data_IF_500599476597
#
_entry.id   IF_500599476597
#
_cell.length_a   1.000
_cell.length_b   1.000
_cell.length_c   1.000
_cell.angle_alpha   90.00
_cell.angle_beta   90.00
_cell.angle_gamma   90.00
#
_symmetry.space_group_name_H-M   'P 1'
#
loop_
_entity.id
_entity.type
_entity.pdbx_description
1 polymer ?
#
# COMPACT_ATOMS: atom_id res chain seq x y z
N UNK A 1 0.52 14.99 -13.78
CA UNK A 1 -0.58 14.09 -13.87
C UNK A 1 -1.32 14.04 -12.57
N UNK A 2 -2.70 13.72 -12.80
CA UNK A 2 -3.63 13.30 -11.83
C UNK A 2 -3.47 11.84 -11.00
N UNK A 3 -3.50 12.10 -9.54
CA UNK A 3 -3.12 10.43 -8.97
C UNK A 3 -4.43 10.41 -8.37
N UNK A 4 -5.01 8.99 -8.25
CA UNK A 4 -5.77 8.52 -7.76
C UNK A 4 -5.44 7.70 -6.98
N UNK A 5 -5.92 7.54 -5.40
CA UNK A 5 -5.51 6.59 -4.23
C UNK A 5 -6.57 5.56 -3.92
N UNK A 6 -6.56 4.45 -4.29
CA UNK A 6 -7.53 3.54 -4.21
C UNK A 6 -6.99 2.04 -3.38
N UNK A 7 -7.80 1.84 -2.10
CA UNK A 7 -7.37 1.42 -0.45
C UNK A 7 -8.21 0.22 -1.03
N UNK A 8 -7.76 -1.39 -1.28
CA UNK A 8 -7.80 -2.20 -1.24
C UNK A 8 -8.52 -2.89 -0.19
N UNK A 9 -9.91 -3.20 0.11
CA UNK A 9 -9.87 -3.64 1.51
C UNK A 9 -11.11 -4.53 0.93
N UNK A 10 -11.16 -6.21 2.23
CA UNK A 10 -10.97 -7.51 2.07
C UNK A 10 -11.70 -7.65 3.10
N UNK A 11 -13.36 -7.99 3.59
CA UNK A 11 -14.04 -8.27 4.53
C UNK A 11 -12.93 -9.63 5.23
N UNK A 12 -12.55 -11.15 4.63
CA UNK A 12 -12.30 -12.11 4.60
C UNK A 12 -10.55 -11.39 4.79
N UNK A 13 -10.29 -11.82 6.39
CA UNK A 13 -8.93 -11.62 6.77
C UNK A 13 -8.65 -12.53 7.97
N UNK A 14 -7.66 -13.80 7.28
CA UNK A 14 -7.92 -15.13 8.22
C UNK A 14 -7.19 -14.47 9.34
N UNK A 15 -6.28 -14.02 9.67
CA UNK A 15 -6.25 -13.56 11.28
C UNK A 15 -6.70 -12.71 11.50
N UNK A 16 -7.41 -11.52 11.28
CA UNK A 16 -8.56 -10.79 11.94
C UNK A 16 -9.68 -10.43 10.92
N UNK A 17 -10.86 -11.37 11.24
CA UNK A 17 -11.76 -11.41 10.41
C UNK A 17 -12.78 -10.29 10.90
N UNK A 18 -13.27 -9.20 9.93
CA UNK A 18 -14.33 -7.84 9.51
C UNK A 18 -12.79 -6.80 9.44
N UNK A 19 -11.40 -7.20 9.68
CA UNK A 19 -10.19 -6.30 9.72
C UNK A 19 -10.76 -4.75 9.30
N UNK A 20 -10.75 -4.19 8.41
CA UNK A 20 -11.57 -3.45 7.46
C UNK A 20 -12.36 -2.47 8.34
N UNK A 21 -13.53 -3.10 9.14
CA UNK A 21 -14.27 -2.44 9.59
C UNK A 21 -13.87 -2.22 10.92
N UNK A 22 -13.11 -2.89 11.39
CA UNK A 22 -12.17 -2.89 12.93
C UNK A 22 -12.39 -0.91 13.84
N UNK A 23 -12.95 -1.05 14.89
CA UNK A 23 -12.67 0.12 15.47
C UNK A 23 -11.83 0.80 15.91
N UNK A 24 -11.10 2.17 15.32
CA UNK A 24 -10.22 2.91 16.09
C UNK A 24 -10.58 4.14 16.49
N UNK A 25 -10.98 4.28 17.43
CA UNK A 25 -11.23 5.75 18.26
C UNK A 25 -12.84 6.22 17.85
N UNK A 26 -13.55 5.18 17.60
CA UNK A 26 -14.63 5.51 16.67
C UNK A 26 -15.08 5.22 15.46
N UNK A 27 -14.02 5.33 14.71
CA UNK A 27 -14.21 4.58 12.78
C UNK A 27 -13.81 3.29 12.64
N UNK A 28 -14.05 2.80 11.58
CA UNK A 28 -13.82 2.09 11.22
C UNK A 28 -12.38 1.93 10.64
N UNK A 29 -11.33 1.00 10.85
CA UNK A 29 -10.17 0.94 10.14
C UNK A 29 -10.20 1.40 8.76
N UNK A 30 -10.58 1.16 8.27
CA UNK A 30 -10.76 1.52 6.26
C UNK A 30 -10.37 2.62 6.32
N UNK A 31 -11.89 3.52 6.88
CA UNK A 31 -12.09 4.81 6.69
C UNK A 31 -10.87 5.99 7.20
N UNK A 32 -10.05 5.14 7.98
CA UNK A 32 -8.61 6.20 8.34
C UNK A 32 -8.01 5.98 7.63
N UNK A 33 -7.45 4.75 6.47
CA UNK A 33 -7.09 4.83 5.61
C UNK A 33 -7.44 5.64 4.28
N UNK A 34 -8.56 5.83 3.87
CA UNK A 34 -9.21 6.53 3.29
C UNK A 34 -8.95 7.83 3.41
N UNK A 35 -9.36 8.36 5.15
CA UNK A 35 -9.15 9.85 5.41
C UNK A 35 -8.20 10.10 4.83
N UNK A 36 -6.97 9.39 5.01
CA UNK A 36 -5.31 9.98 5.11
C UNK A 36 -4.71 9.93 3.37
N UNK A 37 -5.52 9.12 2.77
CA UNK A 37 -5.43 9.62 1.36
C UNK A 37 -6.22 10.58 0.67
N UNK A 38 -7.67 10.91 1.02
CA UNK A 38 -8.32 12.45 0.44
C UNK A 38 -7.80 13.34 0.82
N UNK A 39 -7.18 13.41 2.28
CA UNK A 39 -6.60 14.66 3.08
C UNK A 39 -5.32 14.81 2.23
N UNK A 40 -4.89 14.17 1.63
CA UNK A 40 -3.17 14.30 1.27
C UNK A 40 -3.53 15.36 -0.27
N UNK A 41 -2.34 16.54 -0.10
CA UNK A 41 -2.45 17.61 -1.16
C UNK A 41 -2.24 16.91 -2.16
N UNK A 42 -1.18 16.07 -2.65
CA UNK A 42 -0.81 15.69 -3.86
C UNK A 42 -1.43 14.66 -4.66
N UNK A 43 -2.99 14.16 -3.38
CA UNK A 43 -3.61 13.19 -4.22
C UNK A 43 -4.94 13.91 -4.94
N UNK A 44 -5.20 13.19 -6.05
CA UNK A 44 -6.40 14.21 -6.32
C UNK A 44 -7.73 13.89 -6.19
N UNK A 45 -7.84 12.07 -6.24
CA UNK A 45 -9.28 11.54 -6.08
C UNK A 45 -8.80 10.14 -5.06
N UNK A 46 -9.53 9.98 -3.81
CA UNK A 46 -9.02 8.55 -2.69
C UNK A 46 -10.83 7.95 -2.91
N UNK A 47 -10.51 6.35 -2.81
CA UNK A 47 -11.58 5.66 -3.13
C UNK A 47 -11.32 4.24 -2.01
N UNK A 48 -12.19 3.47 -1.86
CA UNK A 48 -11.94 1.97 -1.49
C UNK A 48 -12.96 1.13 -2.46
N UNK A 49 -11.52 0.19 -2.67
CA UNK A 49 -11.89 -0.96 -3.29
C UNK A 49 -12.71 -2.11 -2.57
N UNK A 50 -13.83 -2.86 -2.79
CA UNK A 50 -13.95 -3.74 -1.53
C UNK A 50 -14.86 -5.31 -2.55
N UNK A 51 -15.10 -5.94 -1.68
CA UNK A 51 -15.95 -7.00 -1.81
C UNK A 51 -17.44 -7.48 -1.27
N UNK A 52 -17.23 -5.78 -0.39
CA UNK A 52 -18.47 -6.14 1.01
C UNK A 52 -19.16 -5.13 1.07
N UNK A 53 -20.60 -5.07 0.98
CA UNK A 53 -21.42 -4.00 1.07
C UNK A 53 -21.36 -3.31 2.62
N UNK A 54 -21.28 -3.91 3.30
CA UNK A 54 -20.81 -3.09 4.76
C UNK A 54 -19.75 -1.83 4.98
N UNK A 55 -18.38 -2.75 4.10
CA UNK A 55 -17.22 -1.78 3.48
C UNK A 55 -17.47 -0.51 3.05
N UNK A 56 -18.50 -0.77 1.84
CA UNK A 56 -19.18 0.09 0.74
C UNK A 56 -20.14 1.21 1.90
N UNK A 57 -20.68 0.79 2.99
CA UNK A 57 -21.54 1.71 3.59
C UNK A 57 -20.99 2.37 4.94
N UNK A 58 -19.63 1.56 5.12
CA UNK A 58 -19.04 2.58 6.26
C UNK A 58 -18.27 3.67 5.43
N UNK A 59 -17.71 3.54 4.50
CA UNK A 59 -16.93 4.59 3.73
C UNK A 59 -18.09 6.04 3.27
N UNK A 60 -18.57 5.50 2.66
CA UNK A 60 -19.90 6.36 2.17
C UNK A 60 -20.53 7.21 3.16
N UNK A 61 -20.66 6.65 4.54
CA UNK A 61 -21.42 7.30 5.46
C UNK A 61 -20.33 7.96 6.07
N UNK A 62 -19.08 7.89 5.94
CA UNK A 62 -17.62 8.72 5.89
C UNK A 62 -17.92 9.69 5.34
N UNK A 63 -18.55 9.90 4.24
CA UNK A 63 -18.33 10.86 3.19
C UNK A 63 -17.39 10.41 1.59
N UNK A 64 -17.25 9.17 2.15
CA UNK A 64 -15.77 9.14 1.27
C UNK A 64 -16.93 8.15 -0.18
N UNK A 65 -15.97 8.03 -1.30
CA UNK A 65 -16.20 7.00 -2.51
C UNK A 65 -15.97 5.66 -2.34
N UNK A 66 -16.89 4.26 -2.45
CA UNK A 66 -16.10 3.15 -2.09
C UNK A 66 -17.18 1.88 -3.79
N UNK A 67 -16.01 1.40 -4.31
CA UNK A 67 -16.43 0.71 -5.82
C UNK A 67 -16.61 -1.03 -4.95
N UNK A 68 -17.90 -1.18 -5.13
CA UNK A 68 -17.70 -3.04 -5.12
C UNK A 68 -17.12 -3.78 -6.28
N UNK A 69 -16.32 -4.30 -6.03
CA UNK A 69 -15.26 -5.01 -6.79
C UNK A 69 -15.45 -6.73 -7.04
N UNK A 70 -16.35 -7.13 -6.15
CA UNK A 70 -16.30 -8.93 -6.04
C UNK A 70 -14.98 -9.27 -5.28
N UNK A 71 -14.62 -10.72 -5.71
CA UNK A 71 -13.27 -11.61 -4.93
C UNK A 71 -12.36 -11.19 -6.33
N UNK A 72 -11.27 -10.83 -5.13
CA UNK A 72 -9.90 -10.75 -6.13
C UNK A 72 -9.12 -12.03 -5.52
N UNK A 73 -8.00 -12.54 -6.62
CA UNK A 73 -6.72 -13.00 -5.59
C UNK A 73 -5.51 -11.92 -4.92
N UNK A 74 -5.80 -10.71 -5.42
CA UNK A 74 -4.35 -9.96 -5.10
C UNK A 74 -5.42 -8.22 -4.61
N UNK A 75 -4.51 -7.54 -3.68
CA UNK A 75 -4.78 -6.39 -3.61
C UNK A 75 -4.72 -5.02 -4.89
N UNK A 76 -3.73 -5.72 -5.98
CA UNK A 76 -4.03 -5.19 -7.40
C UNK A 76 -4.82 -5.23 -7.92
N UNK A 77 -4.85 -6.80 -8.19
CA UNK A 77 -6.39 -7.05 -9.41
C UNK A 77 -7.22 -6.38 -8.74
N UNK A 78 -7.76 -6.46 -7.47
CA UNK A 78 -8.90 -5.58 -7.07
C UNK A 78 -9.02 -3.81 -7.27
N UNK A 79 -7.55 -3.43 -7.23
CA UNK A 79 -7.55 -1.75 -7.27
C UNK A 79 -7.72 -1.66 -8.84
N UNK A 80 -7.08 -3.17 -9.99
CA UNK A 80 -6.77 -2.93 -11.24
C UNK A 80 -9.17 -2.68 -11.53
N UNK A 81 -9.85 -4.02 -10.98
CA UNK A 81 -11.30 -3.86 -11.06
C UNK A 81 -11.95 -2.84 -11.02
N UNK A 82 -11.65 -1.82 -9.68
CA UNK A 82 -12.24 -0.42 -9.12
C UNK A 82 -11.46 0.83 -10.06
N UNK A 83 -10.57 0.42 -10.64
CA UNK A 83 -10.15 1.66 -11.70
C UNK A 83 -10.48 1.46 -12.90
N UNK A 84 -11.12 -0.01 -13.41
CA UNK A 84 -11.97 -0.56 -14.96
C UNK A 84 -13.35 0.40 -14.56
N UNK A 85 -14.11 -0.15 -13.19
CA UNK A 85 -14.82 1.00 -12.47
C UNK A 85 -15.30 2.43 -12.80
N UNK A 86 -14.33 2.84 -13.05
CA UNK A 86 -14.09 4.52 -13.06
C UNK A 86 -14.65 4.64 -14.45
N UNK A 87 -15.48 5.97 -14.73
CA UNK A 87 -15.69 6.70 -15.68
C UNK A 87 -14.44 7.30 -16.51
N UNK A 88 -13.53 8.19 -15.39
CA UNK A 88 -12.84 8.80 -15.86
C UNK A 88 -11.30 7.77 -15.39
N UNK A 89 -10.66 7.26 -16.17
CA UNK A 89 -8.97 6.78 -15.93
C UNK A 89 -7.80 7.36 -16.33
N UNK A 90 -8.16 8.51 -16.41
CA UNK A 90 -6.75 9.14 -16.46
C UNK A 90 -5.76 9.73 -15.56
N UNK A 91 -4.41 9.09 -15.86
CA UNK A 91 -3.74 9.58 -14.98
C UNK A 91 -3.09 8.33 -14.08
N UNK A 92 -2.55 8.48 -13.03
CA UNK A 92 -1.32 7.48 -12.17
C UNK A 92 -2.57 6.51 -10.70
N UNK A 93 -1.87 5.57 -10.73
CA UNK A 93 -2.55 4.68 -9.25
C UNK A 93 -1.78 4.66 -8.19
N UNK A 94 -2.26 4.89 -7.37
CA UNK A 94 -1.55 4.43 -5.96
C UNK A 94 -2.57 3.36 -5.30
N UNK A 95 -1.98 2.39 -5.12
CA UNK A 95 -2.37 1.50 -4.22
C UNK A 95 -2.00 0.97 -2.51
N UNK A 96 -2.71 2.06 -2.24
CA UNK A 96 -2.58 2.49 -0.50
C UNK A 96 -2.93 1.15 -0.04
N UNK A 97 -2.43 0.01 0.62
CA UNK A 97 -2.86 -0.93 1.72
C UNK A 97 -4.01 -0.95 2.72
N UNK A 98 -4.75 -1.22 3.04
CA UNK A 98 -6.28 -0.85 3.62
C UNK A 98 -6.34 -1.17 5.17
N UNK A 99 -5.07 -2.19 5.29
CA UNK A 99 -4.39 -2.42 6.53
C UNK A 99 -3.57 -1.61 7.27
N UNK A 100 -3.07 -0.42 6.50
CA UNK A 100 -2.40 1.23 6.91
C UNK A 100 -3.38 1.92 6.82
N UNK A 101 -3.77 1.98 8.62
CA UNK A 101 -4.97 3.42 9.22
C UNK A 101 -4.35 4.60 8.70
N UNK A 102 -3.23 4.59 8.95
CA UNK A 102 -1.88 5.69 9.18
C UNK A 102 -0.98 5.67 8.35
N UNK A 103 -0.99 6.05 7.31
CA UNK A 103 0.43 5.84 6.01
C UNK A 103 0.51 7.40 6.52
N UNK A 104 2.26 6.93 6.67
CA UNK A 104 2.63 8.69 6.48
C UNK A 104 2.46 9.12 5.30
N UNK A 105 2.25 10.42 5.51
CA UNK A 105 2.03 11.37 4.19
C UNK A 105 3.28 11.75 3.64
N UNK A 106 4.82 11.82 4.46
CA UNK A 106 5.79 12.12 3.45
C UNK A 106 5.86 10.81 2.61
N UNK A 107 5.57 9.54 2.92
CA UNK A 107 6.02 8.55 1.90
C UNK A 107 4.48 8.69 0.80
N UNK A 108 3.47 8.92 0.90
CA UNK A 108 2.71 9.52 -0.12
C UNK A 108 3.29 10.79 -1.11
N UNK A 109 3.72 11.37 -0.19
CA UNK A 109 4.47 12.60 -1.01
C UNK A 109 5.84 11.92 -2.15
N UNK A 110 6.48 10.86 -1.12
CA UNK A 110 7.58 11.14 -2.16
C UNK A 110 6.91 10.16 -3.31
N UNK A 111 6.35 9.24 -2.92
CA UNK A 111 5.97 8.24 -3.64
C UNK A 111 4.78 9.27 -5.25
N UNK A 112 4.12 9.94 -4.86
CA UNK A 112 3.53 10.88 -5.58
C UNK A 112 4.68 12.18 -6.65
N UNK A 113 5.87 12.30 -5.64
CA UNK A 113 6.72 12.92 -6.68
C UNK A 113 7.20 12.19 -7.51
N UNK A 114 7.48 10.71 -7.38
CA UNK A 114 7.94 9.61 -8.12
C UNK A 114 7.46 9.31 -9.74
N UNK A 115 6.02 9.41 -8.91
CA UNK A 115 5.08 9.28 -10.23
C UNK A 115 4.66 10.19 -11.04
N UNK A 116 5.31 11.24 -10.86
CA UNK A 116 5.42 12.95 -11.78
C UNK A 116 6.59 13.02 -12.88
N UNK A 117 7.26 11.54 -12.58
CA UNK A 117 8.75 11.57 -13.20
C UNK A 117 8.42 10.93 -14.68
N UNK A 118 8.86 11.26 -15.61
CA UNK A 118 8.25 10.90 -17.07
C UNK A 118 8.90 9.34 -17.43
N UNK A 119 9.80 8.77 -16.84
CA UNK A 119 10.28 7.43 -16.79
C UNK A 119 9.61 6.51 -16.06
N UNK A 120 9.15 6.82 -14.85
CA UNK A 120 8.71 5.97 -13.65
C UNK A 120 7.56 5.60 -14.91
N UNK A 121 7.55 4.11 -14.23
CA UNK A 121 6.55 3.06 -14.60
C UNK A 121 6.27 2.66 -13.38
N UNK A 122 6.69 1.88 -12.38
CA UNK A 122 6.07 1.30 -11.12
C UNK A 122 7.08 2.02 -10.02
N UNK A 123 6.22 3.04 -8.87
CA UNK A 123 7.02 3.37 -8.26
C UNK A 123 7.07 2.55 -6.72
N UNK A 124 7.68 2.59 -5.72
CA UNK A 124 7.91 2.24 -4.55
C UNK A 124 8.52 3.37 -3.47
N UNK A 125 8.49 2.64 -1.98
CA UNK A 125 9.40 3.45 -0.93
C UNK A 125 9.50 2.52 -0.47
N UNK A 126 11.42 2.60 0.03
CA UNK A 126 12.02 2.07 1.10
C UNK A 126 12.76 2.67 2.19
N UNK A 127 12.94 2.43 3.31
CA UNK A 127 13.55 3.22 4.20
C UNK A 127 14.60 2.28 5.14
N UNK A 128 15.66 2.98 5.43
CA UNK A 128 17.10 2.18 6.26
C UNK A 128 16.17 0.77 7.03
N UNK A 129 17.10 -0.14 7.04
CA UNK A 129 16.69 -1.37 8.22
C UNK A 129 17.19 -0.90 9.64
N UNK A 130 16.69 -1.16 10.23
CA UNK A 130 17.32 -1.23 11.70
C UNK A 130 18.03 -2.51 12.27
N UNK A 131 19.36 -2.07 12.81
CA UNK A 131 19.48 -3.82 13.63
C UNK A 131 18.74 -4.97 13.48
N UNK A 132 19.08 -5.61 12.94
CA UNK A 132 18.56 -7.00 13.15
C UNK A 132 17.38 -7.36 12.42
N UNK A 133 16.60 -6.32 11.78
CA UNK A 133 15.41 -6.22 11.49
C UNK A 133 15.71 -7.00 10.26
N UNK A 134 16.68 -6.94 9.01
CA UNK A 134 17.04 -8.13 8.33
C UNK A 134 17.17 -9.72 8.35
N UNK A 135 17.18 -10.12 9.67
CA UNK A 135 17.03 -11.22 9.76
C UNK A 135 15.37 -11.69 9.24
N UNK A 136 14.42 -10.70 9.68
CA UNK A 136 12.92 -11.24 9.68
C UNK A 136 12.49 -11.60 8.60
N UNK A 137 11.50 -12.84 8.03
CA UNK A 137 11.14 -12.62 6.59
C UNK A 137 9.97 -12.01 6.62
N UNK A 138 9.35 -11.51 7.87
CA UNK A 138 7.94 -10.60 7.96
C UNK A 138 8.58 -9.58 7.24
N UNK A 139 9.88 -9.04 7.44
CA UNK A 139 10.19 -7.94 6.72
C UNK A 139 11.23 -7.91 5.22
N UNK A 140 10.71 -7.22 4.26
CA UNK A 140 10.76 -7.59 2.85
C UNK A 140 12.29 -6.82 2.58
N UNK A 141 13.27 -7.46 2.32
CA UNK A 141 14.07 -6.59 2.05
C UNK A 141 14.42 -5.94 -0.01
N UNK A 142 14.66 -5.05 0.50
CA UNK A 142 14.68 -4.49 -1.40
C UNK A 142 16.41 -4.12 -1.43
N UNK A 143 16.65 -4.13 -2.61
CA UNK A 143 18.35 -3.86 -3.18
C UNK A 143 17.95 -3.04 -4.58
N UNK A 144 18.47 -1.77 -4.85
CA UNK A 144 18.78 -1.26 -5.93
C UNK A 144 20.00 -1.23 -6.96
N UNK A 145 19.93 -0.13 -7.94
CA UNK A 145 20.83 0.54 -8.60
C UNK A 145 20.92 1.29 -8.17
N UNK A 146 22.33 2.13 -8.99
CA UNK A 146 22.53 3.65 -8.32
C UNK A 146 21.45 4.70 -8.78
N UNK A 147 20.75 4.03 -9.74
CA UNK A 147 19.48 5.00 -9.81
C UNK A 147 18.10 5.00 -9.43
N UNK A 148 18.14 3.94 -8.33
CA UNK A 148 16.98 4.04 -7.56
C UNK A 148 16.04 2.71 -7.99
N UNK A 149 16.43 1.80 -9.31
CA UNK A 149 15.61 1.12 -9.79
C UNK A 149 15.56 -0.49 -8.48
N UNK A 150 14.90 -0.88 -8.37
CA UNK A 150 15.15 -2.14 -7.98
C UNK A 150 15.26 -3.64 -8.47
N UNK A 151 16.18 -4.18 -7.86
CA UNK A 151 17.00 -5.29 -8.38
C UNK A 151 16.52 -6.88 -8.11
N UNK A 152 15.89 -6.40 -6.94
CA UNK A 152 15.66 -7.39 -5.56
C UNK A 152 14.79 -7.18 -4.82
N UNK A 153 13.66 -7.96 -4.45
CA UNK A 153 13.00 -8.18 -3.14
C UNK A 153 13.23 -9.52 -2.71
N UNK A 154 13.48 -9.75 -1.27
CA UNK A 154 13.62 -10.57 -0.93
C UNK A 154 13.19 -11.07 0.75
N UNK A 155 12.71 -12.27 1.41
CA UNK A 155 12.09 -12.24 2.44
C UNK A 155 13.55 -13.05 3.46
N UNK A 156 14.40 -13.29 2.18
CA UNK A 156 15.18 -14.25 3.21
C UNK A 156 16.41 -13.32 3.85
N UNK A 157 16.98 -13.48 4.82
CA UNK A 157 18.02 -12.65 5.49
C UNK A 157 19.08 -12.44 4.57
N UNK A 158 19.59 -11.10 4.60
CA UNK A 158 20.70 -10.95 4.19
C UNK A 158 21.78 -10.55 4.70
N UNK A 159 23.00 -11.65 3.87
CA UNK A 159 24.27 -11.51 4.54
C UNK A 159 25.03 -10.58 4.14
N UNK A 160 24.75 -9.77 3.57
CA UNK A 160 26.03 -9.09 2.68
C UNK A 160 25.98 -8.05 3.39
N UNK A 161 27.54 -7.37 3.52
CA UNK A 161 28.13 -6.38 4.19
C UNK A 161 27.55 -5.36 3.63
N UNK A 162 27.10 -3.87 4.28
CA UNK A 162 26.04 -2.79 3.60
C UNK A 162 25.17 -2.47 4.02
N UNK A 163 24.41 -0.76 3.32
CA UNK A 163 23.28 -0.74 4.24
C UNK A 163 22.22 -1.28 3.82
N UNK A 164 21.37 -1.96 4.57
CA UNK A 164 19.94 -2.16 4.01
C UNK A 164 18.92 -1.73 4.03
N UNK A 165 17.95 -2.31 2.98
CA UNK A 165 16.42 -1.35 3.23
C UNK A 165 15.12 -2.25 3.41
N UNK A 166 14.47 -1.97 3.91
CA UNK A 166 13.15 -2.24 3.94
C UNK A 166 12.46 -2.08 3.07
N UNK A 167 11.50 -2.54 2.19
CA UNK A 167 10.55 -2.42 1.21
C UNK A 167 9.59 -1.93 2.25
N UNK A 168 8.47 -0.71 1.71
CA UNK A 168 7.37 -0.54 2.23
C UNK A 168 6.12 -0.92 1.22
N UNK A 169 5.29 -1.34 1.81
CA UNK A 169 4.29 -2.42 0.91
C UNK A 169 3.36 -1.48 -0.41
N UNK A 170 3.69 0.03 -0.25
CA UNK A 170 3.01 1.24 -0.78
C UNK A 170 3.49 0.88 -2.36
N UNK A 171 2.56 1.34 -3.42
CA UNK A 171 2.67 0.95 -4.84
C UNK A 171 2.25 2.25 -5.76
N UNK A 172 2.71 2.87 -6.60
CA UNK A 172 2.31 3.78 -7.41
C UNK A 172 2.51 3.39 -8.94
N UNK A 173 1.90 3.20 -9.51
CA UNK A 173 1.80 2.71 -11.25
C UNK A 173 0.97 4.09 -11.93
N UNK A 174 2.51 4.35 -13.04
CA UNK A 174 2.09 5.53 -13.93
C UNK A 174 1.28 5.06 -14.89
N UNK A 175 0.27 5.82 -15.62
CA UNK A 175 -0.62 5.83 -16.32
C UNK A 175 -0.47 4.38 -17.72
N UNK A 176 -1.49 3.48 -17.42
CA UNK A 176 -1.49 2.37 -17.73
C UNK A 176 -0.71 1.29 -17.48
N UNK A 177 -0.14 1.45 -16.57
CA UNK A 177 0.97 0.65 -15.79
C UNK A 177 0.24 -0.54 -14.88
N UNK A 178 -1.05 0.20 -14.20
CA UNK A 178 -1.12 -1.03 -13.36
C UNK A 178 -2.23 -2.40 -14.29
N UNK A 179 -2.74 -1.41 -15.22
CA UNK A 179 -3.52 -2.86 -16.15
C UNK A 179 -1.97 -3.55 -16.85
N UNK A 180 -1.10 -3.43 -17.13
CA UNK A 180 0.03 -4.20 -17.18
C UNK A 180 0.70 -4.91 -16.48
N UNK A 181 0.87 -4.25 -15.33
CA UNK A 181 1.56 -5.27 -14.10
C UNK A 181 0.28 -5.77 -13.39
N UNK A 182 -0.92 -6.06 -13.12
CA UNK A 182 -2.05 -6.88 -13.41
C UNK A 182 -2.32 -8.12 -14.15
N UNK A 183 -1.52 -7.62 -15.76
CA UNK A 183 -2.21 -8.90 -16.29
C UNK A 183 -0.97 -9.74 -16.31
N UNK A 184 0.03 -10.01 -15.99
CA UNK A 184 0.87 -10.88 -16.02
C UNK A 184 0.84 -11.76 -15.42
N UNK A 185 1.33 -12.95 -16.28
CA UNK A 185 1.18 -13.97 -15.16
C UNK A 185 1.86 -14.00 -13.81
N UNK A 186 1.71 -15.28 -13.20
CA UNK A 186 2.23 -15.52 -11.45
C UNK A 186 3.64 -16.10 -12.39
N UNK A 187 4.50 -15.37 -11.79
CA UNK A 187 5.95 -15.67 -11.99
C UNK A 187 6.90 -16.63 -10.93
N UNK A 188 7.72 -17.42 -11.14
CA UNK A 188 8.46 -18.15 -10.83
C UNK A 188 9.05 -17.50 -9.21
N UNK A 189 9.49 -16.11 -8.69
CA UNK A 189 10.12 -16.09 -8.10
C UNK A 189 9.07 -15.63 -7.01
N UNK A 190 8.09 -14.97 -7.49
CA UNK A 190 6.95 -14.67 -6.59
C UNK A 190 5.73 -15.70 -5.89
N UNK A 191 5.99 -16.89 -6.68
CA UNK A 191 5.50 -18.08 -5.85
C UNK A 191 6.22 -18.35 -5.14
N UNK A 192 7.54 -18.54 -5.03
CA UNK A 192 9.03 -18.50 -3.86
C UNK A 192 8.75 -17.90 -3.49
N UNK A 193 9.13 -16.43 -3.59
CA UNK A 193 8.69 -15.51 -2.17
C UNK A 193 7.57 -15.29 -1.52
N UNK A 194 6.76 -15.62 -2.44
CA UNK A 194 5.18 -14.84 -2.06
C UNK A 194 5.02 -13.34 -1.87
N UNK A 195 5.82 -13.00 -2.94
CA UNK A 195 6.32 -11.34 -3.34
C UNK A 195 5.48 -10.86 -5.01
N UNK A 196 4.30 -10.45 -4.64
CA UNK A 196 4.14 -9.90 -6.06
C UNK A 196 4.84 -9.80 -7.23
N UNK A 197 5.34 -8.31 -6.50
CA UNK A 197 6.30 -7.33 -7.49
C UNK A 197 7.22 -8.16 -8.37
N UNK A 198 7.95 -9.32 -7.72
CA UNK A 198 8.80 -10.15 -8.24
C UNK A 198 8.32 -10.57 -9.54
N UNK A 199 6.86 -10.57 -10.28
CA UNK A 199 6.14 -10.75 -11.27
C UNK A 199 6.94 -10.12 -12.22
N UNK A 200 6.59 -8.80 -11.81
CA UNK A 200 6.84 -7.62 -12.55
C UNK A 200 8.30 -6.94 -12.80
N UNK A 201 9.50 -8.03 -11.90
CA UNK A 201 10.67 -7.72 -11.83
C UNK A 201 11.07 -9.00 -13.31
N UNK A 202 10.79 -10.18 -12.79
CA UNK A 202 10.46 -11.05 -13.87
C UNK A 202 10.33 -10.58 -15.46
N UNK A 203 9.13 -9.80 -15.48
CA UNK A 203 8.54 -9.30 -16.91
C UNK A 203 9.60 -8.26 -17.18
N UNK A 204 10.27 -7.79 -16.70
CA UNK A 204 11.21 -6.30 -16.93
C UNK A 204 10.61 -5.13 -16.70
N UNK A 205 9.86 -4.99 -15.76
CA UNK A 205 9.25 -3.80 -15.52
C UNK A 205 10.10 -3.39 -14.42
N UNK A 206 10.27 -1.88 -14.80
CA UNK A 206 11.26 -0.88 -14.19
C UNK A 206 10.47 -0.82 -12.62
N UNK A 207 11.03 -1.00 -11.64
CA UNK A 207 10.27 -0.05 -10.41
C UNK A 207 11.05 0.30 -9.86
N UNK A 208 11.02 1.75 -9.80
CA UNK A 208 11.54 3.05 -9.18
C UNK A 208 11.04 2.93 -7.86
N UNK A 209 12.28 3.23 -6.65
CA UNK A 209 11.68 3.16 -5.46
C UNK A 209 12.94 4.20 -5.03
N UNK A 210 12.16 4.96 -4.05
CA UNK A 210 12.23 6.21 -3.50
C UNK A 210 12.60 5.95 -2.23
N UNK A 211 13.77 6.44 -1.26
CA UNK A 211 14.46 6.86 -0.18
C UNK A 211 13.35 7.45 0.96
N UNK A 212 12.97 6.94 2.19
CA UNK A 212 12.17 7.68 3.05
C UNK A 212 12.85 7.24 4.60
N UNK A 213 12.72 8.25 5.06
CA UNK A 213 12.57 8.07 6.90
C UNK A 213 12.03 7.49 7.19
N UNK A 214 12.63 6.57 8.35
CA UNK A 214 11.35 5.82 9.43
C UNK A 214 10.45 6.89 9.48
N UNK A 215 9.04 6.21 10.17
CA UNK A 215 8.21 6.90 10.46
C UNK A 215 7.52 6.91 11.97
N UNK A 216 6.75 7.88 12.21
CA UNK A 216 6.08 7.91 13.46
C UNK A 216 5.05 7.03 13.33
N UNK A 217 4.30 6.31 12.17
CA UNK A 217 3.24 5.69 11.71
C UNK A 217 3.04 3.84 12.37
N UNK A 218 2.19 3.90 13.06
CA UNK A 218 1.62 3.07 13.71
C UNK A 218 1.95 1.65 13.38
N UNK A 219 2.36 1.69 12.07
CA UNK A 219 2.50 0.86 10.89
C UNK A 219 0.90 -0.19 10.73
N UNK A 220 1.19 -1.52 9.65
CA UNK A 220 0.22 -2.31 9.29
C UNK A 220 -0.70 -2.75 10.25
N UNK A 221 -2.05 -3.43 10.53
CA UNK A 221 -2.50 -4.12 11.24
C UNK A 221 -3.38 -5.43 10.65
N UNK A 222 -2.55 -6.53 11.22
CA UNK A 222 -2.74 -7.93 10.41
C UNK A 222 -2.52 -9.05 11.90
N UNK A 223 -2.67 -8.62 13.13
CA UNK A 223 -3.54 -9.19 14.55
C UNK A 223 -3.97 -7.93 15.05
N UNK A 224 -4.75 -8.94 15.80
CA UNK A 224 -5.35 -8.68 17.51
C UNK A 224 -4.17 -7.44 18.49
N UNK A 225 -3.43 -8.13 18.07
CA UNK A 225 -1.94 -7.23 19.37
C UNK A 225 -1.90 -5.87 18.22
N UNK A 226 -1.66 -6.22 16.77
CA UNK A 226 -0.90 -4.77 15.77
C UNK A 226 -2.52 -4.02 15.89
N UNK A 227 -3.65 -4.27 16.00
CA UNK A 227 -5.28 -3.72 16.26
C UNK A 227 -4.84 -2.52 17.22
N UNK A 228 -4.19 -3.25 19.06
CA UNK A 228 -3.94 -2.60 20.01
C UNK A 228 -2.87 -1.82 19.82
N UNK A 229 -2.19 -2.07 19.42
CA UNK A 229 -0.86 -1.72 19.06
C UNK A 229 -1.47 0.28 18.34
N UNK A 230 -2.03 0.09 17.28
CA UNK A 230 -2.34 1.35 16.78
C UNK A 230 -3.99 1.85 17.31
N UNK A 231 -4.64 1.26 18.31
CA UNK A 231 -5.65 1.69 18.59
C UNK A 231 -4.96 3.20 20.38
N UNK A 232 -3.82 2.48 20.30
CA UNK A 232 -3.04 2.87 22.03
C UNK A 232 -2.45 4.18 21.06
N UNK A 233 -1.55 3.85 20.06
CA UNK A 233 -1.00 4.93 18.97
C UNK A 233 -2.08 6.72 18.52
N UNK A 234 -3.05 5.97 18.22
CA UNK A 234 -4.36 7.18 18.26
C UNK A 234 -5.03 7.78 19.50
N UNK A 235 -5.09 6.71 20.23
CA UNK A 235 -5.43 7.92 21.66
C UNK A 235 -4.58 8.77 22.13
N UNK A 236 -3.16 8.60 22.14
CA UNK A 236 -1.99 9.45 22.58
C UNK A 236 -1.88 10.28 21.30
N UNK A 237 -2.41 9.96 20.28
CA UNK A 237 -2.55 11.49 19.33
C UNK A 237 -3.57 12.30 18.92
N UNK A 238 -4.90 11.97 19.52
CA UNK A 238 -6.16 12.29 19.36
C UNK A 238 -5.97 13.65 20.71
N UNK A 239 -5.96 14.74 20.29
CA UNK A 239 -6.43 15.85 21.92
C UNK A 239 -7.30 15.29 22.52
N UNK A 240 -7.11 15.16 23.65
CA UNK A 240 -8.28 14.97 24.50
C UNK A 240 -9.82 15.58 23.79
N UNK A 241 -10.75 14.99 23.02
CA UNK A 241 -11.73 14.78 23.45
C UNK A 241 -12.87 15.47 24.81
N UNK A 242 -13.26 16.59 25.02
CA UNK A 242 -14.05 16.90 26.58
C UNK A 242 -15.03 16.22 26.46
#
# INVERSE_FOLDING_TARGET
VRITAIIPARMDASRLPGKPLADIGGTPMVVHAWRAADRHPDIDEALVATDHPDIVHAVEDAGGRAILTGEHPSGTDRCLAAWQAMEDREGAVINLQGDEPFPDPEHLTALCQLLRQPHTQVATVRRPAEPGEVDFPERVKVQCDTDGRALRFSRAPVSLAGPHHIHLGLYGFSPGWLERCASLPIGRLEQQERLEQLRWLEAGVHIHVVDVEDTTSPGSVDTEDDLERVRRWHANRSPEAP
#
